data_IF_587256558974
#
_entry.id   IF_587256558974
#
_cell.length_a   1.000
_cell.length_b   1.000
_cell.length_c   1.000
_cell.angle_alpha   90.00
_cell.angle_beta   90.00
_cell.angle_gamma   90.00
#
_symmetry.space_group_name_H-M   'P 1'
#
loop_
_entity.id
_entity.type
_entity.pdbx_description
1 polymer ?
#
# COMPACT_ATOMS: atom_id res chain seq x y z
N UNK A 1 36.40 -5.09 21.28
CA UNK A 1 36.93 -3.67 21.30
C UNK A 1 37.15 -3.56 19.89
N UNK A 2 38.63 -4.24 19.04
CA UNK A 2 38.84 -3.76 18.20
C UNK A 2 38.34 -4.83 16.96
N UNK A 3 37.47 -5.71 16.91
CA UNK A 3 36.86 -6.40 16.12
C UNK A 3 35.72 -5.59 15.87
N UNK A 4 34.67 -5.18 16.89
CA UNK A 4 33.44 -4.08 16.61
C UNK A 4 34.41 -2.77 15.55
N UNK A 5 34.99 -2.40 16.13
CA UNK A 5 35.54 -1.40 15.08
C UNK A 5 35.90 -1.68 13.86
N UNK A 6 36.60 -2.76 13.61
CA UNK A 6 36.60 -3.06 12.36
C UNK A 6 36.03 -3.33 11.69
N UNK A 7 34.58 -4.07 11.93
CA UNK A 7 33.63 -4.28 11.11
C UNK A 7 32.45 -2.89 11.02
N UNK A 8 32.66 -1.97 12.23
CA UNK A 8 32.22 -0.61 11.49
C UNK A 8 32.46 0.16 10.18
N UNK A 9 34.26 -0.05 10.28
CA UNK A 9 34.77 0.41 9.25
C UNK A 9 34.22 -0.35 8.20
N UNK A 10 34.35 -1.41 8.23
CA UNK A 10 34.25 -2.30 7.00
C UNK A 10 32.74 -1.77 6.22
N UNK A 11 31.97 -1.79 7.39
CA UNK A 11 30.08 -1.85 6.73
C UNK A 11 30.36 0.01 6.36
N UNK A 12 30.65 0.84 7.03
CA UNK A 12 30.80 2.50 6.33
C UNK A 12 31.17 2.46 4.99
N UNK A 13 32.36 1.86 4.73
CA UNK A 13 33.54 1.82 3.66
C UNK A 13 32.62 1.20 2.24
N UNK A 14 31.91 0.04 2.68
CA UNK A 14 30.75 -0.30 1.87
C UNK A 14 29.84 0.08 1.07
N UNK A 15 28.77 0.85 2.50
CA UNK A 15 28.09 1.20 2.10
C UNK A 15 28.51 2.99 1.48
N UNK A 16 29.66 3.50 1.63
CA UNK A 16 30.34 4.80 1.03
C UNK A 16 30.53 3.93 -0.64
N UNK A 17 31.34 3.00 -0.56
CA UNK A 17 31.28 2.55 -2.09
C UNK A 17 30.06 2.27 -2.93
N UNK A 18 29.27 1.54 -2.13
CA UNK A 18 27.37 1.29 -3.09
C UNK A 18 26.79 2.58 -3.32
N UNK A 19 27.30 3.68 -2.48
CA UNK A 19 26.61 5.19 -2.78
C UNK A 19 27.82 5.77 -4.27
N UNK A 20 28.75 5.50 -4.35
CA UNK A 20 29.81 6.20 -4.99
C UNK A 20 29.88 5.14 -6.54
N UNK A 21 29.10 3.49 -6.24
CA UNK A 21 29.04 3.21 -7.08
C UNK A 21 27.67 1.77 -7.03
N UNK A 22 26.81 2.81 -7.43
CA UNK A 22 25.47 2.56 -7.30
C UNK A 22 25.06 1.03 -8.30
N UNK A 23 25.23 -0.22 -7.42
CA UNK A 23 24.56 -0.88 -8.26
C UNK A 23 23.13 -0.99 -9.44
N UNK A 24 22.89 -1.04 -10.60
CA UNK A 24 21.92 -1.19 -11.31
C UNK A 24 20.99 -2.82 -11.03
N UNK A 25 20.04 -2.69 -10.66
CA UNK A 25 19.22 -3.99 -10.31
C UNK A 25 19.18 -4.90 -11.72
N UNK A 26 19.26 -6.24 -11.73
CA UNK A 26 18.73 -6.96 -13.23
C UNK A 26 17.64 -7.08 -13.03
N UNK A 27 16.21 -6.76 -13.90
CA UNK A 27 15.04 -6.86 -13.83
C UNK A 27 14.90 -8.27 -14.63
N UNK A 28 13.77 -9.08 -14.14
CA UNK A 28 13.32 -9.80 -14.52
C UNK A 28 11.94 -9.80 -14.26
N UNK A 29 10.82 -9.91 -15.80
CA UNK A 29 9.67 -9.99 -15.67
C UNK A 29 8.75 -11.12 -16.44
N UNK A 30 9.73 -12.12 -17.15
CA UNK A 30 9.37 -13.32 -17.32
C UNK A 30 9.27 -14.74 -16.06
N UNK A 31 7.59 -14.81 -16.30
CA UNK A 31 7.64 -15.99 -15.25
C UNK A 31 8.14 -17.00 -14.69
N UNK A 32 8.86 -17.70 -15.98
CA UNK A 32 9.97 -18.92 -15.43
C UNK A 32 10.93 -18.43 -14.48
N UNK A 33 11.58 -17.39 -15.17
CA UNK A 33 13.23 -16.52 -14.29
C UNK A 33 12.50 -16.27 -12.78
N UNK A 34 11.32 -15.23 -12.91
CA UNK A 34 11.19 -14.88 -11.53
C UNK A 34 10.45 -15.64 -10.65
N UNK A 35 10.06 -17.14 -10.92
CA UNK A 35 9.28 -18.08 -10.31
C UNK A 35 11.06 -18.80 -9.52
N UNK A 36 11.45 -18.79 -10.89
CA UNK A 36 13.13 -19.39 -9.99
C UNK A 36 13.42 -18.71 -9.34
N UNK A 37 13.79 -17.49 -9.40
CA UNK A 37 14.27 -16.57 -8.17
C UNK A 37 13.62 -16.24 -7.37
N UNK A 38 12.08 -16.33 -7.34
CA UNK A 38 11.18 -16.35 -5.78
C UNK A 38 11.86 -17.93 -4.82
N UNK A 39 11.89 -19.14 -6.00
CA UNK A 39 11.75 -20.02 -4.96
C UNK A 39 13.73 -20.48 -4.14
N UNK A 40 14.52 -19.29 -4.63
CA UNK A 40 15.90 -19.22 -4.33
C UNK A 40 15.55 -18.18 -3.41
N UNK A 41 14.58 -17.49 -2.79
CA UNK A 41 14.81 -16.68 -2.12
C UNK A 41 14.96 -16.74 -0.24
N UNK A 42 15.59 -15.97 0.24
CA UNK A 42 15.50 -16.19 1.64
C UNK A 42 15.05 -14.98 2.06
N UNK A 43 14.82 -14.90 3.39
CA UNK A 43 14.55 -13.97 4.31
C UNK A 43 16.22 -12.91 4.50
N UNK A 44 17.51 -13.76 4.13
CA UNK A 44 18.45 -12.74 4.34
C UNK A 44 18.51 -12.38 2.99
N UNK A 45 18.54 -12.85 1.92
CA UNK A 45 18.03 -12.31 0.23
C UNK A 45 17.25 -10.97 0.30
N UNK A 46 16.12 -11.50 1.07
CA UNK A 46 14.92 -10.11 1.03
C UNK A 46 15.01 -8.62 2.27
N UNK A 47 15.89 -8.92 3.12
CA UNK A 47 15.91 -8.00 4.35
C UNK A 47 17.00 -7.28 4.21
N UNK A 48 17.96 -7.38 3.26
CA UNK A 48 19.05 -7.07 2.73
C UNK A 48 18.91 -5.60 1.89
N UNK A 49 18.23 -5.46 1.11
CA UNK A 49 17.89 -4.42 0.22
C UNK A 49 16.68 -3.57 1.27
N UNK A 50 16.04 -4.19 2.19
CA UNK A 50 14.88 -3.94 2.71
C UNK A 50 15.73 -2.71 4.47
N UNK A 51 16.74 -3.22 4.54
CA UNK A 51 17.34 -2.30 5.64
C UNK A 51 17.35 -0.78 5.89
N UNK A 52 17.27 -0.17 4.32
CA UNK A 52 17.09 0.90 4.75
C UNK A 52 15.55 1.48 5.38
N UNK A 53 14.72 0.48 5.41
CA UNK A 53 13.36 0.68 6.40
C UNK A 53 13.94 0.57 8.01
N UNK A 54 14.67 -0.20 7.93
CA UNK A 54 15.40 -0.10 9.54
C UNK A 54 15.96 1.06 9.65
N UNK A 55 16.43 2.11 8.97
CA UNK A 55 17.23 3.18 8.94
C UNK A 55 16.25 4.17 8.72
N UNK A 56 14.84 4.38 8.54
CA UNK A 56 13.93 5.31 7.96
C UNK A 56 12.88 4.85 9.58
N UNK A 57 12.33 3.38 9.58
CA UNK A 57 10.99 3.33 10.77
C UNK A 57 11.66 2.79 11.69
N UNK A 58 12.84 2.04 12.06
CA UNK A 58 13.03 1.49 13.46
C UNK A 58 12.21 0.72 13.41
N UNK A 59 11.76 -0.69 11.86
CA UNK A 59 11.25 -1.53 12.31
C UNK A 59 11.62 -3.31 12.33
N UNK A 60 11.10 -3.78 12.98
CA UNK A 60 12.17 -5.32 12.74
C UNK A 60 10.88 -6.23 12.51
N UNK A 61 10.12 -6.02 11.08
CA UNK A 61 9.13 -7.20 10.78
C UNK A 61 9.44 -8.11 9.67
N UNK A 62 8.39 -8.27 8.63
CA UNK A 62 8.51 -9.62 7.69
C UNK A 62 9.28 -9.13 6.55
N UNK A 63 9.56 -7.53 6.38
CA UNK A 63 10.21 -7.00 5.01
C UNK A 63 12.19 -7.26 5.83
N UNK A 64 12.01 -6.83 6.63
CA UNK A 64 13.80 -6.56 7.72
C UNK A 64 14.43 -7.68 8.05
N UNK A 65 13.69 -8.59 9.39
CA UNK A 65 14.38 -9.74 10.08
C UNK A 65 14.91 -11.19 8.55
N UNK A 66 16.10 -11.31 9.25
CA UNK A 66 16.47 -12.49 8.82
C UNK A 66 16.39 -13.56 9.62
N UNK A 67 15.28 -13.15 10.98
CA UNK A 67 15.05 -14.23 11.95
C UNK A 67 13.43 -14.97 11.22
N UNK A 68 13.99 -16.28 11.44
CA UNK A 68 12.71 -17.05 10.84
C UNK A 68 11.44 -17.30 11.83
N UNK A 69 11.46 -17.08 13.16
CA UNK A 69 10.86 -16.69 14.40
C UNK A 69 10.07 -15.65 14.43
N UNK A 70 10.81 -14.59 14.27
CA UNK A 70 10.16 -13.13 14.11
C UNK A 70 9.65 -13.11 13.21
N UNK A 71 9.73 -13.48 11.98
CA UNK A 71 8.85 -13.46 10.33
C UNK A 71 7.67 -14.42 10.92
N UNK A 72 7.65 -15.75 12.05
CA UNK A 72 6.18 -16.80 11.52
C UNK A 72 5.50 -16.14 13.02
N UNK A 73 6.30 -15.16 13.78
CA UNK A 73 5.28 -14.34 14.77
C UNK A 73 4.28 -13.54 14.42
N UNK A 74 5.48 -12.77 13.49
CA UNK A 74 4.76 -11.91 12.65
C UNK A 74 3.32 -12.42 11.31
N UNK A 75 3.74 -12.96 11.18
CA UNK A 75 3.11 -13.64 10.00
C UNK A 75 1.72 -14.07 10.63
N UNK A 76 1.95 -14.99 11.88
CA UNK A 76 0.64 -15.24 12.40
C UNK A 76 -0.10 -14.37 13.32
N UNK A 77 0.87 -13.45 13.81
CA UNK A 77 -0.06 -12.63 14.22
C UNK A 77 -1.19 -11.70 13.77
N UNK A 78 -0.55 -10.82 12.36
CA UNK A 78 -0.91 -10.46 11.01
C UNK A 78 -2.05 -11.36 10.45
N UNK A 79 -1.98 -12.92 10.20
CA UNK A 79 -2.84 -13.49 9.97
C UNK A 79 -4.34 -13.48 10.22
N UNK A 80 -4.08 -13.89 11.52
CA UNK A 80 -5.06 -13.96 13.05
C UNK A 80 -6.10 -12.19 12.91
N UNK A 81 -5.56 -11.40 12.82
CA UNK A 81 -6.10 -10.06 12.80
C UNK A 81 -6.86 -9.81 11.84
N UNK A 82 -6.46 -10.28 10.68
CA UNK A 82 -7.27 -10.24 9.12
C UNK A 82 -8.19 -10.79 8.96
N UNK A 83 -8.01 -12.52 9.52
CA UNK A 83 -9.41 -13.33 9.41
C UNK A 83 -10.30 -12.85 10.63
N UNK A 84 -10.13 -12.09 11.41
CA UNK A 84 -10.95 -11.64 12.64
C UNK A 84 -11.79 -10.59 11.80
N UNK A 85 -11.55 -10.02 10.89
CA UNK A 85 -12.54 -8.86 10.36
C UNK A 85 -12.77 -9.40 9.01
N UNK A 86 -12.55 -10.76 8.49
CA UNK A 86 -13.11 -11.15 7.22
C UNK A 86 -14.37 -12.10 7.26
N UNK A 87 -15.14 -11.80 8.04
CA UNK A 87 -16.32 -11.56 7.38
C UNK A 87 -17.35 -10.23 7.31
N UNK A 88 -18.96 -10.83 7.57
CA UNK A 88 -19.77 -10.07 6.48
C UNK A 88 -20.34 -8.90 7.75
N UNK A 89 -20.38 -9.48 8.83
CA UNK A 89 -20.81 -8.28 10.07
C UNK A 89 -19.58 -7.44 10.09
N UNK A 90 -18.59 -8.06 9.91
CA UNK A 90 -17.14 -7.20 10.44
C UNK A 90 -16.76 -6.29 8.86
N UNK A 91 -17.15 -6.54 7.75
CA UNK A 91 -17.14 -5.75 6.13
C UNK A 91 -18.02 -4.72 6.15
N UNK A 92 -19.28 -4.86 6.87
CA UNK A 92 -20.24 -3.80 6.71
C UNK A 92 -20.12 -2.88 8.04
N UNK A 93 -19.67 -3.13 9.21
CA UNK A 93 -19.34 -2.63 9.67
C UNK A 93 -17.57 -1.52 9.43
N UNK A 94 -17.03 -1.99 8.93
CA UNK A 94 -15.98 -1.33 8.18
C UNK A 94 -16.21 -0.67 7.13
N UNK A 95 -17.34 -0.96 6.58
CA UNK A 95 -18.07 0.20 5.42
C UNK A 95 -18.72 1.11 5.78
N UNK A 96 -19.15 1.24 6.90
CA UNK A 96 -20.12 2.25 7.63
C UNK A 96 -19.15 2.92 8.48
N UNK A 97 -18.06 2.63 9.33
CA UNK A 97 -16.90 3.08 10.05
C UNK A 97 -15.80 4.05 8.53
N UNK A 98 -15.64 3.81 7.63
CA UNK A 98 -15.02 4.00 6.62
C UNK A 98 -15.32 5.14 6.10
N UNK A 99 -17.20 4.65 5.82
CA UNK A 99 -17.86 6.12 5.09
C UNK A 99 -18.40 7.16 5.95
N UNK A 100 -18.54 7.03 7.32
CA UNK A 100 -18.07 8.20 8.68
C UNK A 100 -17.04 8.73 8.51
N UNK A 101 -15.51 8.03 8.62
CA UNK A 101 -14.69 9.09 8.59
C UNK A 101 -14.56 9.75 7.56
N UNK A 102 -15.06 9.35 6.56
CA UNK A 102 -14.96 10.46 5.01
C UNK A 102 -15.45 11.79 5.11
N UNK A 103 -17.02 11.50 5.68
CA UNK A 103 -17.94 12.30 6.47
C UNK A 103 -17.21 13.26 7.03
N UNK A 104 -16.96 12.80 8.06
CA UNK A 104 -16.17 13.79 9.44
C UNK A 104 -14.92 14.65 9.00
N UNK A 105 -14.26 14.11 7.98
CA UNK A 105 -13.12 14.76 7.09
C UNK A 105 -13.20 15.76 6.42
N UNK A 106 -14.78 15.57 5.29
CA UNK A 106 -15.30 16.44 4.30
C UNK A 106 -15.62 17.23 5.32
N UNK A 107 -16.83 17.28 6.46
CA UNK A 107 -16.96 18.59 7.49
C UNK A 107 -16.69 19.23 7.99
N UNK A 108 -15.27 18.61 8.18
CA UNK A 108 -14.08 19.23 9.05
C UNK A 108 -12.95 19.92 8.13
N UNK A 109 -12.96 20.11 6.75
CA UNK A 109 -12.59 20.80 5.95
C UNK A 109 -13.04 22.17 5.75
N UNK A 110 -11.94 23.24 6.42
CA UNK A 110 -11.93 24.38 5.60
C UNK A 110 -12.45 24.83 4.60
N UNK A 111 -11.81 23.97 3.31
CA UNK A 111 -11.84 24.63 2.46
C UNK A 111 -12.94 23.70 1.35
N UNK A 112 -13.70 24.74 0.75
CA UNK A 112 -14.79 23.70 -0.04
C UNK A 112 -14.15 22.69 -1.29
N UNK A 113 -12.72 22.92 -1.55
CA UNK A 113 -12.17 21.88 -2.21
C UNK A 113 -11.22 21.09 -1.43
N UNK A 114 -11.94 19.39 -1.35
CA UNK A 114 -11.41 18.52 -0.26
C UNK A 114 -10.33 18.01 -1.03
N UNK A 115 -8.79 17.47 -0.87
CA UNK A 115 -7.71 17.14 -1.57
C UNK A 115 -7.82 15.59 -1.43
N UNK A 116 -8.28 15.05 -2.19
CA UNK A 116 -8.66 13.40 -2.98
C UNK A 116 -7.91 12.24 -2.07
N UNK A 117 -6.46 12.92 -2.74
CA UNK A 117 -5.30 11.76 -2.03
C UNK A 117 -5.31 11.78 -0.48
N UNK A 118 -5.66 12.83 0.56
CA UNK A 118 -5.62 12.87 1.86
C UNK A 118 -6.97 12.29 2.39
N UNK A 119 -8.02 12.45 1.18
CA UNK A 119 -8.97 11.45 2.00
C UNK A 119 -8.77 10.56 2.31
N UNK A 120 -8.62 9.93 0.76
CA UNK A 120 -8.05 7.92 0.93
C UNK A 120 -6.75 8.17 1.92
N UNK A 121 -5.89 8.65 2.00
CA UNK A 121 -5.19 8.24 2.98
C UNK A 121 -5.67 8.21 4.53
N UNK A 122 -6.50 9.29 4.73
CA UNK A 122 -7.17 9.44 6.43
C UNK A 122 -8.27 8.51 6.66
N UNK A 123 -9.16 8.19 6.00
CA UNK A 123 -10.02 6.54 5.95
C UNK A 123 -9.22 5.52 5.58
N UNK A 124 -8.05 5.42 4.63
CA UNK A 124 -7.24 3.91 4.94
C UNK A 124 -6.59 3.84 6.26
N UNK A 125 -5.99 4.62 6.61
CA UNK A 125 -5.07 4.94 8.04
C UNK A 125 -6.14 4.25 8.81
N UNK A 126 -7.19 5.48 9.23
CA UNK A 126 -8.37 4.66 10.05
C UNK A 126 -8.97 3.31 10.22
N UNK A 127 -9.34 2.66 9.06
CA UNK A 127 -9.48 1.30 9.12
C UNK A 127 -8.70 0.38 9.35
N UNK A 128 -7.16 0.43 8.69
CA UNK A 128 -6.02 0.14 9.10
C UNK A 128 -5.49 0.39 10.95
N UNK A 129 -6.10 1.23 11.47
CA UNK A 129 -5.97 0.98 13.03
C UNK A 129 -6.89 0.42 13.48
N UNK A 130 -8.47 0.77 12.96
CA UNK A 130 -9.50 -0.12 13.28
C UNK A 130 -9.34 -1.80 13.51
N UNK A 131 -8.68 -2.81 12.29
CA UNK A 131 -8.52 -4.06 12.10
C UNK A 131 -7.16 -4.20 12.82
N UNK A 132 -6.15 -3.88 13.15
CA UNK A 132 -4.51 -3.80 13.79
C UNK A 132 -4.52 -3.24 15.09
N UNK A 133 -5.17 -1.96 15.66
CA UNK A 133 -5.23 -1.92 16.53
C UNK A 133 -6.45 -0.87 17.17
N UNK A 134 -7.40 -1.97 17.72
CA UNK A 134 -8.68 -1.77 17.96
C UNK A 134 -8.65 -0.97 18.96
N UNK A 135 -8.04 -1.03 19.78
CA UNK A 135 -7.67 -0.45 21.29
C UNK A 135 -7.41 1.31 20.95
N UNK A 136 -6.81 0.95 19.80
CA UNK A 136 -6.06 3.02 19.54
C UNK A 136 -7.30 3.66 19.04
N UNK A 137 -7.53 2.66 17.96
CA UNK A 137 -9.25 3.12 17.46
C UNK A 137 -10.49 3.86 18.09
N UNK A 138 -10.52 2.57 19.29
CA UNK A 138 -11.65 3.07 20.09
C UNK A 138 -11.37 4.50 20.63
N UNK A 139 -10.36 4.81 20.72
CA UNK A 139 -10.28 6.13 21.90
C UNK A 139 -9.86 7.35 20.75
N UNK A 140 -11.04 7.49 19.81
CA UNK A 140 -11.44 8.66 18.60
C UNK A 140 -11.96 8.90 19.28
N UNK A 141 -12.90 8.96 20.34
CA UNK A 141 -14.26 9.63 20.97
C UNK A 141 -13.38 10.82 21.18
N UNK A 142 -14.24 11.95 21.90
CA UNK A 142 -14.68 13.17 22.13
C UNK A 142 -12.98 14.01 23.17
N UNK A 143 -12.84 12.73 24.32
CA UNK A 143 -11.63 12.72 25.17
C UNK A 143 -10.71 11.61 24.85
N UNK A 144 -10.35 11.21 23.66
CA UNK A 144 -9.63 10.42 23.04
C UNK A 144 -8.37 10.88 22.46
N UNK A 145 -7.10 9.94 23.09
CA UNK A 145 -5.83 10.41 22.88
C UNK A 145 -5.51 10.88 21.26
N UNK A 146 -5.76 9.93 19.93
CA UNK A 146 -5.59 10.65 18.63
C UNK A 146 -6.40 11.15 17.97
N UNK A 147 -5.79 12.30 17.28
CA UNK A 147 -6.62 13.60 17.11
C UNK A 147 -6.57 13.35 15.61
N UNK A 148 -7.52 13.96 14.70
CA UNK A 148 -6.85 13.91 13.06
C UNK A 148 -5.91 14.28 12.41
N UNK A 149 -5.35 15.61 13.47
CA UNK A 149 -4.47 15.96 12.93
C UNK A 149 -2.96 15.29 13.63
N UNK A 150 -3.23 14.56 14.32
CA UNK A 150 -2.43 13.34 14.63
C UNK A 150 -1.81 12.02 13.24
N UNK A 151 -3.65 11.95 12.65
CA UNK A 151 -3.48 10.71 11.89
C UNK A 151 -2.71 11.57 10.81
N UNK A 152 -3.24 12.69 10.06
CA UNK A 152 -2.75 13.45 9.07
C UNK A 152 -1.19 13.46 9.04
N UNK A 153 -0.42 14.00 10.35
CA UNK A 153 0.77 13.58 10.63
C UNK A 153 1.24 12.58 10.24
N UNK A 154 1.18 11.68 10.99
CA UNK A 154 1.84 9.87 11.05
C UNK A 154 1.41 9.45 9.88
N UNK A 155 0.40 9.70 8.96
CA UNK A 155 0.35 9.00 7.71
C UNK A 155 1.22 9.96 6.51
N UNK A 156 1.39 10.97 6.61
CA UNK A 156 2.19 11.81 5.82
C UNK A 156 3.86 12.16 5.77
N UNK A 157 4.26 11.92 7.58
CA UNK A 157 5.07 10.89 7.77
C UNK A 157 5.77 9.72 7.17
N UNK A 158 4.54 8.99 7.27
CA UNK A 158 5.30 7.33 6.89
C UNK A 158 5.26 7.57 5.45
N UNK A 159 4.50 8.49 4.78
CA UNK A 159 4.84 8.53 3.09
C UNK A 159 5.92 9.01 2.96
N UNK A 160 6.43 10.26 3.32
CA UNK A 160 7.77 10.82 3.67
C UNK A 160 8.92 9.90 3.79
N UNK A 161 9.21 9.21 4.67
CA UNK A 161 9.95 8.61 5.15
C UNK A 161 9.92 7.16 3.91
N UNK A 162 8.84 7.26 3.21
CA UNK A 162 9.21 5.80 2.53
C UNK A 162 9.47 6.16 1.17
N UNK A 163 9.17 7.39 0.86
CA UNK A 163 10.09 7.72 -0.45
C UNK A 163 11.38 8.00 -0.27
N UNK A 164 11.95 9.04 0.97
CA UNK A 164 12.99 9.51 1.32
C UNK A 164 14.35 8.23 1.70
N UNK A 165 13.21 7.22 1.98
CA UNK A 165 14.14 5.52 2.20
C UNK A 165 14.69 4.88 0.86
N UNK A 166 14.29 5.47 -0.42
CA UNK A 166 14.82 5.29 -1.60
C UNK A 166 15.74 5.82 -1.86
N UNK A 167 16.10 6.90 -1.08
CA UNK A 167 17.22 7.65 -2.14
C UNK A 167 18.76 6.90 -0.91
N UNK A 168 19.84 6.81 -1.92
CA UNK A 168 20.72 6.54 -0.88
C UNK A 168 21.65 7.15 -0.59
N UNK A 169 21.81 8.57 -0.73
CA UNK A 169 22.58 9.31 -0.36
C UNK A 169 21.79 10.00 0.82
N UNK A 170 20.44 9.67 1.31
CA UNK A 170 19.72 10.26 2.52
C UNK A 170 19.76 9.63 3.55
N UNK A 171 19.40 7.69 3.32
CA UNK A 171 19.56 6.54 3.75
C UNK A 171 21.59 6.76 4.47
N UNK A 172 22.76 7.17 3.62
CA UNK A 172 23.72 7.15 3.92
C UNK A 172 24.26 8.10 5.39
N UNK A 173 23.65 9.35 5.28
CA UNK A 173 23.92 10.36 5.52
C UNK A 173 23.02 10.41 6.99
N UNK A 174 21.86 9.53 7.22
CA UNK A 174 20.63 9.10 8.52
C UNK A 174 21.58 7.87 8.76
N UNK A 175 22.57 7.17 8.52
CA UNK A 175 23.21 6.15 9.20
C UNK A 175 24.67 6.83 9.65
N UNK A 176 25.21 7.55 9.01
CA UNK A 176 26.68 7.87 9.45
C UNK A 176 27.23 9.49 9.52
N UNK A 177 26.10 10.05 9.12
CA UNK A 177 25.87 11.78 9.40
C UNK A 177 25.64 12.64 10.55
N UNK A 178 25.71 13.34 10.72
CA UNK A 178 25.39 14.16 11.84
C UNK A 178 24.07 14.24 12.07
N UNK A 179 23.04 13.66 12.89
CA UNK A 179 21.35 13.71 12.84
C UNK A 179 21.09 14.87 12.33
N UNK A 180 21.46 16.06 13.01
CA UNK A 180 20.66 17.22 12.57
C UNK A 180 20.66 17.40 11.09
N UNK A 181 21.40 17.04 10.26
CA UNK A 181 21.89 17.21 8.98
C UNK A 181 21.04 16.18 7.85
N UNK A 182 20.33 14.81 8.82
CA UNK A 182 19.66 13.74 7.87
C UNK A 182 17.98 14.46 8.13
N UNK A 183 17.71 14.55 6.91
CA UNK A 183 16.00 14.62 6.89
C UNK A 183 15.43 13.47 7.49
N UNK A 184 15.76 12.07 6.68
CA UNK A 184 15.33 10.71 7.51
C UNK A 184 15.66 10.80 8.73
N UNK A 185 16.56 11.61 9.81
CA UNK A 185 16.69 11.36 10.90
C UNK A 185 15.51 12.41 11.60
N UNK A 186 15.34 13.61 11.07
CA UNK A 186 14.27 14.91 11.74
C UNK A 186 12.99 14.33 11.61
N UNK A 187 12.83 13.60 10.26
CA UNK A 187 10.90 12.91 10.27
C UNK A 187 10.83 12.23 11.09
N UNK A 188 12.17 11.28 11.28
CA UNK A 188 11.82 10.14 12.28
C UNK A 188 11.41 10.11 13.33
N UNK A 189 11.92 11.07 13.73
CA UNK A 189 11.71 12.26 15.00
C UNK A 189 10.35 12.32 15.55
N UNK A 190 9.91 13.15 15.02
CA UNK A 190 8.52 13.77 14.82
C UNK A 190 7.36 12.62 14.57
N UNK A 191 7.98 11.09 13.67
CA UNK A 191 6.99 9.93 13.68
C UNK A 191 7.08 9.24 15.23
N UNK A 192 8.17 9.42 15.83
CA UNK A 192 8.02 8.72 16.87
C UNK A 192 7.65 8.93 18.07
N UNK A 193 7.73 10.55 18.30
CA UNK A 193 7.27 11.12 19.05
C UNK A 193 5.88 11.32 19.15
N UNK A 194 5.12 11.11 17.86
CA UNK A 194 3.76 11.00 17.64
C UNK A 194 3.27 9.86 17.73
N UNK A 195 4.36 8.64 17.84
CA UNK A 195 3.66 7.27 18.03
C UNK A 195 3.34 6.93 19.41
N UNK A 196 4.61 7.45 19.93
CA UNK A 196 4.62 7.14 21.92
C UNK A 196 3.47 7.59 22.35
N UNK A 197 3.00 9.11 21.77
CA UNK A 197 1.68 9.48 22.70
C UNK A 197 0.36 8.58 22.20
N UNK A 198 0.88 7.95 21.03
CA UNK A 198 -0.85 7.29 21.11
C UNK A 198 -0.61 5.89 20.81
N UNK A 199 0.68 5.51 21.04
CA UNK A 199 0.64 4.18 21.42
C UNK A 199 1.36 3.81 23.26
N UNK A 200 0.34 3.89 23.87
CA UNK A 200 1.53 3.60 25.47
C UNK A 200 2.18 2.59 25.48
N UNK A 201 2.23 1.60 25.58
CA UNK A 201 3.40 0.25 25.31
C UNK A 201 4.36 0.92 24.43
N UNK A 202 3.99 1.51 23.27
CA UNK A 202 5.43 1.86 22.57
C UNK A 202 6.70 2.31 22.92
N UNK A 203 7.50 1.31 22.92
CA UNK A 203 9.17 2.12 23.35
C UNK A 203 9.59 1.87 21.96
N UNK A 204 10.46 2.82 22.13
CA UNK A 204 11.83 2.70 20.81
C UNK A 204 13.25 1.95 21.00
N UNK A 205 12.88 1.62 21.84
CA UNK A 205 14.07 0.49 22.39
C UNK A 205 13.65 -0.83 21.75
N UNK A 206 12.55 -1.43 21.42
CA UNK A 206 12.01 -2.78 21.63
C UNK A 206 11.46 -2.75 19.49
N UNK A 207 12.51 -2.67 18.57
CA UNK A 207 11.98 -2.76 17.22
C UNK A 207 10.57 -3.55 16.78
N UNK A 208 10.71 -5.05 17.76
CA UNK A 208 9.65 -5.78 17.36
C UNK A 208 8.24 -5.53 17.86
N UNK A 209 8.36 -4.86 18.81
CA UNK A 209 6.77 -3.79 19.10
C UNK A 209 6.82 -2.28 18.52
N UNK A 210 7.14 -2.25 18.13
CA UNK A 210 7.44 -0.73 16.68
C UNK A 210 5.91 -0.75 16.00
N UNK A 211 4.66 -0.20 16.29
CA UNK A 211 3.46 -0.26 15.55
C UNK A 211 3.72 0.04 14.32
N UNK A 212 4.48 0.74 13.53
CA UNK A 212 5.14 0.79 12.05
C UNK A 212 5.57 -0.49 11.49
N UNK A 213 5.89 -1.46 12.13
CA UNK A 213 5.95 -2.88 11.68
C UNK A 213 5.08 -3.22 10.89
N UNK A 214 3.58 -3.03 11.70
CA UNK A 214 2.35 -3.16 10.91
C UNK A 214 2.09 -2.36 9.97
N UNK A 215 1.49 -0.64 10.59
CA UNK A 215 0.97 0.16 9.87
C UNK A 215 2.42 0.42 8.57
N UNK A 216 3.47 0.46 8.06
CA UNK A 216 3.91 0.57 7.05
C UNK A 216 3.87 -0.37 5.98
N UNK A 217 3.52 -1.30 6.06
CA UNK A 217 2.95 -2.21 5.32
C UNK A 217 1.54 -2.36 4.69
N UNK A 218 0.46 -2.68 5.97
CA UNK A 218 -0.99 -2.17 5.75
C UNK A 218 -1.31 -1.03 5.38
N UNK A 219 -0.99 -0.03 6.13
CA UNK A 219 -1.33 1.48 4.71
C UNK A 219 -0.78 1.31 3.38
N UNK A 220 0.40 1.39 3.66
CA UNK A 220 1.29 2.31 2.03
C UNK A 220 0.79 1.32 1.29
N UNK A 221 0.94 0.01 0.68
CA UNK A 221 0.00 -0.41 -0.20
C UNK A 221 -1.09 -0.29 -0.47
N UNK A 222 -2.02 -0.57 0.23
CA UNK A 222 -3.61 -0.48 0.57
C UNK A 222 -3.85 1.15 -0.20
N UNK A 223 -3.63 2.11 0.50
CA UNK A 223 -4.16 3.89 0.15
C UNK A 223 -3.88 3.80 -1.54
N UNK A 224 -2.58 3.49 -1.72
CA UNK A 224 -2.55 3.82 -3.21
C UNK A 224 -2.96 2.86 -4.24
N UNK A 225 -3.62 1.35 -3.75
CA UNK A 225 -4.44 0.54 -4.76
C UNK A 225 -5.83 1.06 -4.59
N UNK A 226 -6.90 1.53 -3.11
CA UNK A 226 -8.16 2.19 -3.04
C UNK A 226 -8.05 3.40 -4.03
N UNK A 227 -6.73 4.19 -3.82
CA UNK A 227 -7.43 5.73 -4.46
C UNK A 227 -7.32 5.53 -6.09
N UNK A 228 -6.67 4.53 -6.56
CA UNK A 228 -6.52 4.34 -7.86
C UNK A 228 -7.63 3.64 -9.00
N UNK A 229 -8.19 2.38 -7.57
CA UNK A 229 -9.48 1.78 -8.25
C UNK A 229 -10.46 2.99 -7.99
N UNK A 230 -10.49 3.98 -6.95
CA UNK A 230 -11.39 4.87 -6.92
C UNK A 230 -11.74 5.88 -8.56
N UNK A 231 -9.98 6.46 -8.59
CA UNK A 231 -10.51 6.96 -9.74
C UNK A 231 -10.50 6.35 -11.39
N UNK A 232 -9.97 4.96 -11.25
CA UNK A 232 -10.97 4.04 -12.22
C UNK A 232 -12.32 4.02 -12.22
N UNK A 233 -12.65 3.90 -11.31
CA UNK A 233 -14.21 3.22 -11.04
C UNK A 233 -15.21 4.94 -11.37
N UNK A 234 -14.68 5.88 -10.37
CA UNK A 234 -16.13 7.35 -9.95
C UNK A 234 -15.82 8.36 -11.18
N UNK A 235 -14.22 8.78 -11.65
CA UNK A 235 -13.55 9.04 -12.44
C UNK A 235 -13.01 9.25 -13.84
N UNK A 236 -12.52 8.37 -13.89
CA UNK A 236 -12.33 7.85 -15.82
C UNK A 236 -13.22 6.39 -16.42
N UNK A 237 -14.13 5.90 -15.77
CA UNK A 237 -14.96 5.04 -16.00
C UNK A 237 -16.34 6.41 -16.80
N UNK A 238 -17.14 6.00 -17.74
CA UNK A 238 -18.27 7.02 -18.39
C UNK A 238 -19.40 6.15 -18.57
N UNK A 239 -20.56 6.67 -18.22
CA UNK A 239 -21.77 6.55 -18.95
C UNK A 239 -22.23 5.24 -17.96
N UNK A 240 -22.67 3.85 -18.91
CA UNK A 240 -22.95 2.91 -18.46
C UNK A 240 -22.51 2.33 -17.57
N UNK A 241 -20.96 2.25 -18.08
CA UNK A 241 -19.96 1.09 -17.55
C UNK A 241 -19.57 2.08 -15.99
N UNK A 242 -19.42 3.17 -15.60
CA UNK A 242 -19.26 3.97 -14.38
C UNK A 242 -20.64 3.34 -13.44
N UNK A 243 -21.97 3.62 -14.34
CA UNK A 243 -22.98 2.93 -13.23
C UNK A 243 -23.14 1.02 -12.77
N UNK A 244 -22.77 0.56 -13.75
CA UNK A 244 -22.51 -0.94 -13.38
C UNK A 244 -21.63 -1.14 -12.61
N UNK A 245 -20.46 -0.60 -12.88
CA UNK A 245 -19.30 -0.78 -11.61
C UNK A 245 -19.05 -0.02 -10.28
N UNK A 246 -20.30 0.57 -10.11
CA UNK A 246 -21.19 1.40 -8.56
C UNK A 246 -21.94 0.58 -8.34
N UNK A 247 -22.84 -0.03 -9.25
CA UNK A 247 -23.69 -1.05 -8.56
C UNK A 247 -23.16 -1.95 -8.22
N UNK A 248 -22.30 -2.66 -8.82
CA UNK A 248 -21.51 -3.83 -7.96
C UNK A 248 -21.06 -3.53 -6.44
N UNK A 249 -20.13 -2.35 -6.28
CA UNK A 249 -19.97 -1.98 -4.93
C UNK A 249 -20.72 -2.35 -4.30
N UNK A 250 -22.03 -1.24 -4.81
CA UNK A 250 -23.23 -1.40 -3.87
C UNK A 250 -23.53 -2.72 -3.46
N UNK A 251 -23.80 -3.48 -4.18
CA UNK A 251 -24.23 -4.97 -4.10
C UNK A 251 -23.31 -5.76 -2.73
N UNK A 252 -21.94 -5.22 -3.43
CA UNK A 252 -20.94 -5.67 -2.54
C UNK A 252 -21.00 -5.36 -0.52
N UNK A 253 -21.15 -4.34 -0.62
CA UNK A 253 -21.72 -3.71 0.70
C UNK A 253 -22.45 -4.00 1.36
N UNK A 254 -23.69 -4.41 0.55
CA UNK A 254 -24.93 -4.91 1.07
C UNK A 254 -24.51 -6.16 1.64
N UNK A 255 -23.45 -7.01 0.54
CA UNK A 255 -23.40 -8.56 0.66
C UNK A 255 -21.99 -8.90 0.62
N UNK A 256 -21.26 -8.71 1.51
CA UNK A 256 -19.55 -8.83 1.38
C UNK A 256 -19.14 -10.42 1.00
N UNK A 257 -19.82 -11.21 1.49
CA UNK A 257 -19.37 -12.49 1.05
C UNK A 257 -20.20 -13.09 -0.40
N UNK A 258 -21.48 -12.98 -0.28
CA UNK A 258 -21.93 -13.33 -1.29
C UNK A 258 -21.91 -12.73 -2.38
N UNK A 259 -21.99 -11.26 -2.38
CA UNK A 259 -21.82 -10.73 -3.66
C UNK A 259 -20.60 -10.18 -3.91
N UNK A 260 -19.30 -10.67 -3.63
CA UNK A 260 -18.30 -11.17 -4.13
C UNK A 260 -18.03 -11.81 -5.28
N UNK A 261 -18.79 -12.85 -5.36
CA UNK A 261 -18.78 -14.28 -6.67
C UNK A 261 -20.14 -13.57 -7.51
N UNK A 262 -20.75 -12.58 -7.27
CA UNK A 262 -22.13 -12.06 -8.13
C UNK A 262 -21.93 -11.06 -9.21
N UNK A 263 -21.93 -11.96 -10.40
CA UNK A 263 -22.24 -11.10 -11.62
C UNK A 263 -23.37 -10.37 -11.74
N UNK A 264 -22.95 -9.31 -12.68
CA UNK A 264 -23.94 -8.42 -13.18
C UNK A 264 -24.67 -9.69 -14.62
N UNK A 265 -25.53 -8.94 -14.98
CA UNK A 265 -26.34 -9.41 -16.63
C UNK A 265 -25.05 -10.03 -17.53
N UNK A 266 -23.98 -9.31 -17.61
CA UNK A 266 -22.72 -9.28 -18.51
C UNK A 266 -21.24 -10.38 -17.84
N UNK A 267 -22.09 -11.33 -16.65
CA UNK A 267 -20.71 -11.47 -15.93
C UNK A 267 -19.79 -11.35 -14.92
N UNK A 268 -19.71 -9.69 -14.84
CA UNK A 268 -18.54 -8.78 -14.58
C UNK A 268 -19.07 -9.20 -12.89
N UNK A 269 -18.26 -9.19 -12.04
CA UNK A 269 -17.81 -9.04 -10.56
C UNK A 269 -17.23 -8.15 -10.15
N UNK A 270 -17.51 -7.90 -8.76
CA UNK A 270 -16.71 -6.71 -8.10
C UNK A 270 -15.51 -7.46 -7.83
N UNK A 271 -14.60 -8.66 -7.73
CA UNK A 271 -13.82 -9.27 -7.74
C UNK A 271 -12.54 -8.96 -8.62
N UNK A 272 -13.51 -8.97 -9.88
CA UNK A 272 -12.72 -8.43 -11.48
C UNK A 272 -12.79 -7.17 -11.57
N UNK A 273 -13.19 -6.23 -10.32
CA UNK A 273 -12.59 -4.58 -10.86
C UNK A 273 -11.63 -4.34 -9.89
N UNK A 274 -11.12 -5.53 -8.91
CA UNK A 274 -10.31 -4.98 -7.37
C UNK A 274 -9.05 -6.20 -8.61
N UNK A 275 -9.36 -6.92 -9.13
CA UNK A 275 -8.27 -7.65 -9.23
C UNK A 275 -7.33 -6.93 -11.12
N UNK A 276 -8.20 -6.25 -11.80
CA UNK A 276 -7.84 -5.42 -12.30
C UNK A 276 -6.75 -4.23 -12.00
N UNK A 277 -7.44 -3.54 -10.90
CA UNK A 277 -6.71 -2.64 -9.98
C UNK A 277 -5.68 -3.03 -9.94
N UNK A 278 -5.21 -4.64 -8.94
CA UNK A 278 -4.27 -4.93 -8.66
C UNK A 278 -3.25 -5.65 -9.78
N UNK A 279 -3.86 -6.00 -11.04
CA UNK A 279 -3.29 -6.12 -11.85
C UNK A 279 -1.92 -4.56 -12.35
N UNK A 280 -3.09 -3.84 -12.93
CA UNK A 280 -2.43 -2.67 -13.35
C UNK A 280 -2.03 -1.77 -12.41
N UNK A 281 -2.33 -1.82 -11.53
CA UNK A 281 -1.61 -1.03 -9.96
C UNK A 281 -1.16 -1.60 -8.54
N UNK A 282 -0.32 -2.97 -9.02
CA UNK A 282 0.62 -3.75 -7.53
C UNK A 282 1.07 -3.04 -6.80
N UNK A 283 0.57 -3.26 -5.61
CA UNK A 283 1.11 -2.84 -4.31
C UNK A 283 2.41 -3.17 -4.54
N UNK A 284 3.07 -4.14 -4.42
CA UNK A 284 4.58 -4.92 -4.52
C UNK A 284 4.43 -4.50 -5.72
N UNK A 285 5.29 -3.37 -6.46
CA UNK A 285 5.68 -3.44 -7.85
C UNK A 285 6.70 -4.04 -8.43
N UNK A 286 7.86 -4.18 -7.33
CA UNK A 286 9.41 -4.67 -7.33
C UNK A 286 9.47 -5.71 -5.85
N UNK A 287 10.22 -6.73 -6.25
CA UNK A 287 10.37 -7.45 -5.22
C UNK A 287 12.04 -7.54 -5.34
N UNK A 288 13.06 -6.65 -4.61
CA UNK A 288 14.15 -6.76 -4.74
C UNK A 288 14.86 -7.85 -3.82
N UNK A 289 16.31 -8.40 -4.15
CA UNK A 289 16.73 -9.61 -3.60
C UNK A 289 18.03 -9.51 -4.18
N UNK A 290 18.58 -9.93 -2.88
CA UNK A 290 20.64 -9.74 -3.08
C UNK A 290 21.31 -10.67 -3.17
N UNK A 291 21.70 -11.06 -3.64
CA UNK A 291 22.67 -12.59 -4.08
C UNK A 291 24.05 -12.45 -3.18
N UNK A 292 24.46 -13.65 -2.77
CA UNK A 292 25.37 -13.95 -1.89
C UNK A 292 26.59 -12.67 -2.61
N UNK A 293 26.87 -12.96 -3.67
CA UNK A 293 27.78 -11.75 -4.48
C UNK A 293 27.82 -10.64 -4.71
N UNK A 294 26.83 -9.87 -3.64
CA UNK A 294 26.40 -8.74 -3.45
C UNK A 294 25.44 -8.03 -4.66
N UNK A 295 25.35 -9.30 -6.03
CA UNK A 295 24.31 -8.49 -6.73
C UNK A 295 23.08 -8.07 -6.78
N UNK A 296 22.48 -6.98 -6.78
CA UNK A 296 20.81 -7.33 -6.92
C UNK A 296 19.80 -7.43 -7.38
N UNK A 297 18.66 -8.29 -7.58
CA UNK A 297 17.89 -8.90 -8.64
C UNK A 297 16.52 -8.37 -7.87
N UNK A 298 15.63 -8.42 -8.80
CA UNK A 298 14.49 -7.72 -9.13
C UNK A 298 13.64 -8.89 -9.78
N UNK A 299 12.24 -9.28 -8.76
CA UNK A 299 11.23 -9.61 -9.94
C UNK A 299 10.28 -8.05 -10.44
N UNK A 300 10.34 -8.08 -11.22
CA UNK A 300 9.29 -6.59 -11.84
C UNK A 300 7.93 -7.17 -11.77
N UNK A 301 6.98 -7.19 -10.37
CA UNK A 301 6.06 -7.73 -11.04
C UNK A 301 5.13 -6.25 -11.99
N UNK A 302 5.30 -4.97 -12.02
CA UNK A 302 4.19 -3.97 -12.57
C UNK A 302 4.44 -3.97 -14.03
N UNK A 303 5.63 -4.49 -14.69
CA UNK A 303 6.43 -4.69 -15.74
C UNK A 303 5.66 -6.27 -16.45
N UNK A 304 5.64 -7.02 -15.22
CA UNK A 304 5.31 -8.64 -16.09
C UNK A 304 3.35 -8.67 -15.86
N UNK A 305 2.91 -7.76 -15.18
CA UNK A 305 1.42 -7.35 -15.39
C UNK A 305 0.76 -6.41 -16.76
N UNK A 306 1.59 -5.63 -17.33
CA UNK A 306 1.19 -4.47 -18.02
C UNK A 306 1.90 -4.97 -19.76
N UNK A 307 2.77 -6.51 -20.01
CA UNK A 307 2.98 -6.44 -21.01
C UNK A 307 2.11 -7.17 -22.25
N UNK A 308 1.79 -6.81 -23.43
CA UNK A 308 0.48 -7.62 -24.05
C UNK A 308 1.12 -8.85 -24.23
N UNK A 309 2.15 -9.64 -24.44
CA UNK A 309 2.08 -11.12 -24.66
C UNK A 309 1.19 -11.94 -23.52
N UNK A 310 0.92 -11.00 -22.66
CA UNK A 310 -0.31 -11.56 -21.42
C UNK A 310 -1.13 -11.26 -20.91
N UNK A 311 -1.91 -10.09 -21.62
CA UNK A 311 -2.63 -9.44 -21.15
C UNK A 311 -3.22 -9.19 -22.42
N UNK A 312 -2.69 -9.63 -23.24
CA UNK A 312 -3.44 -9.28 -24.58
C UNK A 312 -3.46 -7.85 -25.66
N UNK A 313 -4.12 -7.33 -26.23
CA UNK A 313 -4.02 -6.09 -27.54
C UNK A 313 -4.08 -5.06 -26.26
N UNK A 314 -4.02 -4.44 -24.96
CA UNK A 314 -4.75 -3.11 -24.05
C UNK A 314 -3.89 -3.57 -22.96
N UNK A 315 -2.82 -4.13 -22.41
CA UNK A 315 -2.39 -4.63 -21.46
C UNK A 315 -2.29 -3.16 -20.65
N UNK A 316 -2.26 -1.83 -20.99
CA UNK A 316 -2.42 -0.69 -19.90
C UNK A 316 -3.55 -0.30 -20.16
N UNK A 317 -4.60 -0.38 -20.45
CA UNK A 317 -5.94 0.07 -20.00
C UNK A 317 -6.54 -0.46 -19.10
N UNK A 318 -7.19 -0.14 -18.26
CA UNK A 318 -8.05 -0.55 -17.39
C UNK A 318 -9.35 -0.64 -17.62
N UNK A 319 -9.69 -2.55 -17.61
CA UNK A 319 -10.42 -3.29 -18.42
C UNK A 319 -11.02 -4.94 -17.52
N UNK A 320 -11.63 -4.71 -16.22
CA UNK A 320 -12.07 -5.65 -15.68
C UNK A 320 -12.54 -6.56 -16.60
N UNK A 321 -14.00 -6.22 -17.79
CA UNK A 321 -14.27 -7.11 -18.29
C UNK A 321 -13.29 -8.10 -18.48
N UNK A 322 -12.01 -7.97 -18.99
CA UNK A 322 -10.97 -8.94 -19.24
C UNK A 322 -11.13 -10.25 -18.60
N UNK A 323 -11.40 -10.28 -17.31
CA UNK A 323 -11.92 -11.24 -16.09
C UNK A 323 -12.80 -12.19 -16.34
N UNK A 324 -13.66 -11.43 -16.99
CA UNK A 324 -15.03 -12.68 -17.81
C UNK A 324 -14.22 -13.16 -19.42
N UNK A 325 -13.68 -12.50 -20.03
CA UNK A 325 -13.11 -13.42 -20.96
C UNK A 325 -12.02 -14.66 -20.67
N UNK A 326 -11.05 -14.54 -19.82
CA UNK A 326 -10.27 -15.27 -19.53
C UNK A 326 -10.52 -16.42 -18.54
N UNK A 327 -11.34 -15.85 -17.64
CA UNK A 327 -11.96 -16.18 -16.52
C UNK A 327 -11.11 -16.08 -15.48
N UNK A 328 -11.07 -15.51 -14.32
CA UNK A 328 -10.56 -15.06 -13.15
C UNK A 328 -10.19 -16.35 -12.27
N UNK A 329 -8.67 -16.74 -12.86
CA UNK A 329 -8.27 -17.16 -11.55
C UNK A 329 -6.86 -16.99 -10.89
N UNK A 330 -7.12 -15.95 -10.09
CA UNK A 330 -6.05 -15.55 -9.13
C UNK A 330 -5.01 -16.28 -8.38
N UNK A 331 -5.59 -17.34 -8.46
CA UNK A 331 -4.30 -18.09 -8.02
C UNK A 331 -3.38 -18.71 -9.06
N UNK A 332 -4.03 -19.70 -9.53
CA UNK A 332 -3.37 -20.26 -11.26
C UNK A 332 -3.01 -19.83 -11.87
N UNK A 333 -3.20 -18.25 -12.12
CA UNK A 333 -2.78 -17.15 -13.23
C UNK A 333 -1.23 -17.16 -12.43
N UNK A 334 -0.43 -17.32 -13.21
CA UNK A 334 1.01 -17.73 -12.90
C UNK A 334 1.62 -16.16 -13.50
N UNK A 335 1.19 -15.18 -14.33
CA UNK A 335 1.50 -13.67 -14.13
C UNK A 335 0.97 -12.80 -13.44
N UNK A 336 -0.01 -13.23 -12.51
CA UNK A 336 -0.93 -12.82 -11.55
C UNK A 336 -0.33 -12.03 -10.53
N UNK A 337 0.95 -11.29 -9.78
CA UNK A 337 1.45 -11.84 -8.52
C UNK A 337 1.08 -10.44 -7.72
N UNK A 338 0.15 -9.57 -7.50
CA UNK A 338 0.18 -8.00 -6.88
C UNK A 338 0.34 -8.29 -5.33
N UNK A 339 0.47 -9.44 -4.72
CA UNK A 339 1.34 -9.64 -3.28
C UNK A 339 2.14 -10.83 -3.74
N UNK A 340 3.22 -10.93 -4.55
CA UNK A 340 3.66 -11.92 -4.78
C UNK A 340 3.60 -13.11 -4.57
N UNK A 341 3.93 -14.45 -4.72
CA UNK A 341 3.99 -15.60 -5.28
C UNK A 341 4.39 -16.70 -4.24
N UNK A 342 3.13 -17.78 -3.41
CA UNK A 342 3.91 -18.77 -2.75
C UNK A 342 4.61 -19.98 -3.89
N UNK A 343 6.19 -20.12 -3.55
CA UNK A 343 7.19 -21.09 -4.47
C UNK A 343 7.41 -21.74 -3.40
N UNK A 344 6.86 -23.01 -3.32
CA UNK A 344 7.01 -23.95 -2.73
C UNK A 344 8.22 -24.86 -2.46
N UNK A 345 9.37 -24.92 -1.82
CA UNK A 345 10.11 -25.96 -1.32
C UNK A 345 10.35 -26.73 -0.07
N UNK A 346 9.62 -27.64 -0.41
CA UNK A 346 9.51 -28.36 1.40
C UNK A 346 11.03 -28.65 1.88
N UNK A 347 11.64 -28.13 2.52
CA UNK A 347 13.09 -28.25 3.22
C UNK A 347 13.49 -27.28 3.84
N UNK A 348 14.25 -28.15 4.82
CA UNK A 348 15.62 -26.86 5.42
C UNK A 348 15.40 -25.23 5.62
N UNK A 349 14.73 -24.95 6.44
CA UNK A 349 14.44 -23.24 6.76
C UNK A 349 14.11 -22.77 5.50
N UNK A 350 13.79 -22.92 4.70
CA UNK A 350 12.71 -21.54 3.26
C UNK A 350 11.44 -21.91 3.89
N UNK A 351 10.51 -20.35 4.54
CA UNK A 351 9.79 -20.51 4.68
C UNK A 351 9.23 -20.10 3.36
N UNK A 352 8.35 -21.06 3.61
CA UNK A 352 7.32 -21.13 2.05
C UNK A 352 6.73 -19.73 1.62
N UNK A 353 6.92 -19.03 2.50
CA UNK A 353 5.62 -17.85 2.74
C UNK A 353 7.19 -16.70 2.67
N UNK A 354 8.10 -16.21 2.26
CA UNK A 354 8.65 -15.53 2.28
C UNK A 354 8.32 -14.28 1.44
N UNK A 355 7.75 -15.04 -0.02
CA UNK A 355 7.88 -13.90 -0.98
C UNK A 355 6.31 -14.29 -1.39
N UNK A 356 5.23 -14.17 -0.52
CA UNK A 356 3.83 -13.83 -0.37
C UNK A 356 3.11 -12.94 0.88
N UNK A 357 2.50 -12.33 0.32
CA UNK A 357 2.00 -11.42 1.26
C UNK A 357 0.75 -12.19 2.10
N UNK A 358 0.63 -12.39 3.47
CA UNK A 358 -0.15 -12.99 4.24
C UNK A 358 -1.77 -12.01 3.49
N UNK A 359 -2.03 -10.94 3.47
CA UNK A 359 -3.42 -10.32 2.94
C UNK A 359 -3.87 -10.98 1.97
N UNK A 360 -3.29 -12.01 0.38
CA UNK A 360 -3.43 -12.36 -0.44
C UNK A 360 -4.81 -13.09 -0.50
N UNK A 361 -5.12 -13.75 0.50
CA UNK A 361 -5.47 -14.70 0.75
C UNK A 361 -6.77 -14.86 1.95
N UNK A 362 -6.78 -13.78 3.03
CA UNK A 362 -7.07 -13.31 3.90
C UNK A 362 -7.39 -12.01 4.04
N UNK A 363 -8.26 -11.60 2.81
CA UNK A 363 -9.42 -10.89 2.51
C UNK A 363 -8.60 -9.51 2.40
N UNK A 364 -7.32 -9.11 1.89
CA UNK A 364 -6.99 -8.05 1.55
C UNK A 364 -7.66 -7.37 -0.03
N UNK A 365 -7.79 -8.19 -0.74
CA UNK A 365 -8.85 -8.19 -1.97
C UNK A 365 -10.09 -7.17 -1.78
N UNK A 366 -10.79 -7.88 -0.63
CA UNK A 366 -12.05 -7.53 -0.02
C UNK A 366 -12.33 -6.14 0.56
N UNK A 367 -11.03 -5.82 1.26
CA UNK A 367 -10.69 -5.44 1.93
C UNK A 367 -10.44 -3.66 1.17
N UNK A 368 -10.46 -3.20 -0.24
CA UNK A 368 -10.25 -2.76 -0.67
C UNK A 368 -11.30 -2.84 -1.31
N UNK A 369 -11.98 -3.40 -1.82
CA UNK A 369 -13.74 -3.27 -1.79
C UNK A 369 -14.57 -2.48 -0.86
N UNK A 370 -13.92 -2.71 0.30
CA UNK A 370 -15.03 -2.07 1.36
C UNK A 370 -14.83 -0.62 1.57
N UNK A 371 -13.35 -0.17 1.38
CA UNK A 371 -13.09 0.84 1.51
C UNK A 371 -13.36 1.68 0.02
N UNK A 372 -12.91 1.19 -1.00
CA UNK A 372 -13.32 1.78 -2.08
C UNK A 372 -15.29 1.89 -2.14
N UNK A 373 -16.11 1.06 -2.17
CA UNK A 373 -17.57 1.06 -1.96
C UNK A 373 -18.29 2.29 -1.22
N UNK A 374 -17.70 2.25 -0.11
CA UNK A 374 -17.73 3.17 0.98
C UNK A 374 -17.32 4.55 0.52
N UNK A 375 -16.22 4.55 -0.46
CA UNK A 375 -16.39 6.22 -1.14
C UNK A 375 -16.48 6.35 -2.20
N UNK A 376 -17.03 5.24 -2.86
CA UNK A 376 -18.00 5.56 -3.82
C UNK A 376 -19.80 6.41 -3.59
N UNK A 377 -19.48 5.29 -2.08
CA UNK A 377 -20.77 6.15 -1.47
C UNK A 377 -21.12 7.24 -1.15
N UNK A 378 -19.68 7.72 -0.39
CA UNK A 378 -19.40 9.42 0.04
C UNK A 378 -19.24 10.29 -0.91
N UNK A 379 -18.75 9.68 -2.39
CA UNK A 379 -18.52 10.72 -3.65
C UNK A 379 -19.48 10.14 -4.64
N UNK A 380 -21.00 10.70 -4.11
CA UNK A 380 -22.30 10.42 -4.94
C UNK A 380 -21.57 11.24 -6.38
N UNK A 381 -22.95 11.14 -7.08
CA UNK A 381 -23.11 12.36 -8.11
C UNK A 381 -22.96 13.71 -8.35
N UNK A 382 -22.61 14.59 -7.32
CA UNK A 382 -22.88 15.46 -6.82
C UNK A 382 -21.20 16.36 -6.81
N UNK A 383 -20.12 15.33 -6.86
CA UNK A 383 -18.56 15.06 -6.17
C UNK A 383 -17.70 15.12 -7.71
N UNK A 384 -17.32 16.17 -8.24
CA UNK A 384 -16.45 16.00 -9.62
C UNK A 384 -14.92 16.35 -8.86
N UNK A 385 -13.81 16.27 -9.68
CA UNK A 385 -12.68 15.92 -9.39
C UNK A 385 -12.18 17.44 -10.15
N UNK A 386 -11.20 18.25 -9.73
CA UNK A 386 -10.72 19.06 -10.36
C UNK A 386 -9.13 18.42 -10.36
N UNK A 387 -9.00 18.45 -11.95
CA UNK A 387 -7.73 18.31 -11.85
C UNK A 387 -6.45 19.75 -11.30
N UNK A 388 -5.89 19.63 -10.65
CA UNK A 388 -4.99 21.10 -10.41
C UNK A 388 -4.26 21.79 -11.89
N UNK A 389 -4.18 23.12 -11.21
CA UNK A 389 -3.61 24.23 -12.31
C UNK A 389 -2.33 23.70 -13.20
N UNK A 390 -1.72 23.17 -12.25
CA UNK A 390 -0.36 22.38 -13.05
C UNK A 390 -0.58 21.01 -14.19
N UNK A 391 -1.62 20.63 -14.74
CA UNK A 391 -1.95 19.34 -15.21
C UNK A 391 -0.76 18.23 -15.21
N UNK A 392 -0.36 18.43 -13.69
CA UNK A 392 0.71 17.47 -13.84
C UNK A 392 0.00 15.78 -13.62
N UNK A 393 -1.21 15.45 -12.49
CA UNK A 393 -1.57 14.66 -12.45
C UNK A 393 -2.89 14.72 -13.59
N UNK A 394 -2.48 14.50 -15.17
CA UNK A 394 -3.73 14.27 -16.33
C UNK A 394 -3.79 12.79 -15.70
N UNK A 395 -4.91 12.64 -15.61
CA UNK A 395 -5.81 11.23 -15.42
C UNK A 395 -6.71 10.87 -16.22
N UNK A 396 -6.59 11.77 -17.44
CA UNK A 396 -7.68 11.25 -18.64
C UNK A 396 -6.62 11.30 -20.12
N UNK A 397 -5.33 10.90 -19.50
CA UNK A 397 -4.44 10.97 -20.55
C UNK A 397 -4.49 9.14 -21.24
N UNK A 398 -5.44 8.40 -20.17
CA UNK A 398 -5.74 6.95 -21.10
C UNK A 398 -4.28 6.25 -21.13
N UNK A 399 -3.29 6.68 -20.03
CA UNK A 399 -2.16 5.83 -19.99
C UNK A 399 -2.41 5.28 -18.32
N UNK A 400 -1.24 4.28 -17.89
CA UNK A 400 -1.86 3.88 -16.23
C UNK A 400 -1.55 4.91 -15.39
N UNK A 401 -2.59 4.92 -13.79
CA UNK A 401 -1.96 5.90 -13.19
C UNK A 401 -0.83 6.07 -13.08
N UNK A 402 -0.57 7.19 -13.03
CA UNK A 402 1.09 6.99 -12.11
C UNK A 402 1.20 6.55 -10.34
N UNK A 403 2.64 6.88 -10.09
CA UNK A 403 3.27 6.36 -8.29
C UNK A 403 4.14 6.91 -8.08
N UNK A 404 4.37 8.12 -8.09
CA UNK A 404 5.21 9.21 -7.58
C UNK A 404 4.62 9.60 -6.16
N UNK A 405 6.00 10.03 -5.38
CA UNK A 405 5.68 10.66 -4.30
C UNK A 405 4.65 11.36 -4.01
N UNK A 406 4.64 12.88 -5.46
CA UNK A 406 3.53 13.87 -5.57
C UNK A 406 2.00 13.48 -5.89
N UNK A 407 2.13 11.97 -7.01
CA UNK A 407 1.10 11.85 -7.54
C UNK A 407 -0.24 12.02 -6.53
N UNK A 408 -0.93 12.61 -7.56
CA UNK A 408 -2.57 13.00 -6.67
C UNK A 408 -2.44 13.69 -5.53
N UNK A 409 -1.23 14.96 -5.46
CA UNK A 409 -1.65 16.02 -4.62
C UNK A 409 -2.31 17.04 -4.86
N UNK A 410 -2.09 17.34 -6.21
CA UNK A 410 -3.07 18.27 -6.56
C UNK A 410 -4.43 18.17 -6.78
N UNK A 411 -4.85 17.01 -6.83
CA UNK A 411 -6.28 16.18 -7.21
C UNK A 411 -7.25 17.06 -6.09
N UNK A 412 -8.43 17.78 -6.38
CA UNK A 412 -9.36 18.57 -5.75
C UNK A 412 -10.73 17.91 -5.54
N UNK A 413 -11.29 17.59 -4.59
CA UNK A 413 -12.64 17.17 -5.14
C UNK A 413 -13.34 18.83 -4.80
N UNK A 414 -15.04 18.68 -5.84
CA UNK A 414 -15.80 19.81 -5.41
C UNK A 414 -16.85 19.48 -5.56
N UNK A 415 -18.06 20.23 -4.93
CA UNK A 415 -19.49 19.73 -5.23
C UNK A 415 -19.83 20.65 -6.59
N UNK A 416 -20.60 19.71 -7.05
CA UNK A 416 -21.52 20.70 -8.43
C UNK A 416 -22.16 21.72 -8.14
N UNK A 417 -22.76 21.75 -6.83
CA UNK A 417 -23.84 23.07 -6.60
C UNK A 417 -23.11 24.30 -5.26
N UNK A 418 -21.57 24.09 -6.03
CA UNK A 418 -21.05 24.76 -5.07
C UNK A 418 -19.93 25.32 -6.10
N UNK A 419 -20.37 25.86 -7.12
CA UNK A 419 -19.21 26.66 -8.05
C UNK A 419 -17.76 27.00 -7.29
N UNK A 420 -16.31 26.62 -7.57
CA UNK A 420 -15.41 27.22 -6.95
C UNK A 420 -15.15 28.86 -7.50
N UNK A 421 -15.70 29.04 -8.70
CA UNK A 421 -15.78 30.49 -9.05
C UNK A 421 -16.43 31.49 -8.75
N UNK A 422 -17.67 30.74 -7.25
CA UNK A 422 -18.19 32.02 -6.82
C UNK A 422 -18.01 32.44 -5.57
N UNK A 423 -16.75 32.01 -5.14
CA UNK A 423 -15.93 31.70 -3.85
C UNK A 423 -15.10 33.07 -3.45
N UNK A 424 -14.75 33.56 -5.09
CA UNK A 424 -13.63 34.72 -5.36
C UNK A 424 -14.20 36.06 -5.45
N UNK A 425 -14.70 36.65 -4.50
CA UNK A 425 -14.97 38.00 -4.68
C UNK A 425 -14.97 38.54 -2.94
#
# INVERSE_FOLDING_TARGET
>A
MITQLFQNIITFLTSLYNLLFPQTPTFYHETAPCTALLQETTLTKRALPNRRLITAFGIENAFTTISPQIHQNFLNKVSALLEKSNNDISRRFLAADALRIGQEYIERSPSPIVSLSKLVQVVVFRTVLTIFFPHVAKGFTEDGLLKDIDVKIISAQINKLWYDSKDPWKVFAAQYGPRRWSSIMREREILLERLELQFPWYRTYLPQRNPLNILVPAHQGLWGVVLRCLIEVRFRSQGERRREWMELFRWFLGEPTEAWHRGNEKGLEVQMIVAETLRLYPPTKRMYIQQEDGRLDAVDIEKMHRVGERWGDDPLVFRPERWVEIGLDVVGTDCYMPFGRKVGVEGDGKADTVSQCPSRLRGGPKLIAVIVGALLELLDEEWELEDGWDMKDDIFDGEPLRSGKDAYESLGLWRRHIQPFEILD
#
